data_IF_070480737440
#
_entry.id   IF_070480737440
#
_cell.length_a   1.000
_cell.length_b   1.000
_cell.length_c   1.000
_cell.angle_alpha   90.00
_cell.angle_beta   90.00
_cell.angle_gamma   90.00
#
_symmetry.space_group_name_H-M   'P 1'
#
loop_
_entity.id
_entity.type
_entity.pdbx_description
1 polymer ?
#
# COMPACT_ATOMS: atom_id res chain seq x y z
N UNK A 1 -2.84 4.59 10.62
CA UNK A 1 -2.54 3.21 11.23
C UNK A 1 -2.07 2.06 10.00
N UNK A 2 -0.97 1.68 9.80
CA UNK A 2 -0.40 1.25 8.66
C UNK A 2 -0.10 -0.16 9.03
N UNK A 3 -0.85 -0.19 10.93
CA UNK A 3 -0.06 -1.75 11.27
C UNK A 3 -0.85 -3.21 10.66
N UNK A 4 -1.45 -3.01 10.28
CA UNK A 4 -1.72 -4.27 9.85
C UNK A 4 -1.05 -4.64 8.56
N UNK A 5 -0.88 -4.19 7.32
CA UNK A 5 -0.43 -3.82 6.07
C UNK A 5 1.04 -4.51 6.63
N UNK A 6 1.98 -4.22 7.43
CA UNK A 6 3.14 -4.14 7.97
C UNK A 6 3.43 -5.18 8.54
N UNK A 7 2.26 -5.86 9.29
CA UNK A 7 2.40 -6.93 9.55
C UNK A 7 2.06 -8.44 8.91
N UNK A 8 1.07 -8.10 8.00
CA UNK A 8 0.50 -9.17 7.04
C UNK A 8 2.04 -9.20 6.08
N UNK A 9 2.41 -8.35 5.68
CA UNK A 9 3.35 -8.78 4.56
C UNK A 9 5.05 -8.97 4.92
N UNK A 10 5.54 -8.96 6.71
CA UNK A 10 6.34 -9.54 7.47
C UNK A 10 5.70 -11.34 7.37
N UNK A 11 4.93 -11.57 7.55
CA UNK A 11 4.39 -12.78 8.37
C UNK A 11 4.12 -13.65 6.75
N UNK A 12 3.26 -13.18 5.69
CA UNK A 12 3.44 -14.00 4.43
C UNK A 12 5.15 -14.02 3.70
N UNK A 13 5.74 -13.20 3.82
CA UNK A 13 7.43 -13.39 3.50
C UNK A 13 7.68 -14.29 4.16
N UNK A 14 7.73 -14.55 5.34
CA UNK A 14 8.23 -15.55 6.51
C UNK A 14 7.39 -16.77 5.50
N UNK A 15 6.23 -17.10 5.93
CA UNK A 15 5.60 -18.42 5.52
C UNK A 15 5.94 -18.22 3.96
N UNK A 16 5.85 -17.33 2.73
CA UNK A 16 6.22 -17.99 2.11
C UNK A 16 7.45 -18.50 1.42
N UNK A 17 8.74 -17.73 2.15
CA UNK A 17 10.11 -18.29 2.38
C UNK A 17 10.05 -19.84 2.69
N UNK A 18 9.40 -20.15 3.91
CA UNK A 18 9.21 -21.29 4.30
C UNK A 18 8.91 -22.87 3.73
N UNK A 19 8.16 -22.27 2.23
CA UNK A 19 7.39 -23.18 1.52
C UNK A 19 8.55 -23.38 0.46
N UNK A 20 8.76 -22.05 -0.24
CA UNK A 20 9.33 -22.02 -1.62
C UNK A 20 10.60 -22.34 -1.92
N UNK A 21 11.58 -21.52 -0.07
CA UNK A 21 12.34 -21.38 -0.09
C UNK A 21 13.05 -20.57 -0.66
N UNK A 22 12.37 -19.61 -1.55
CA UNK A 22 12.71 -17.90 -2.08
C UNK A 22 11.86 -17.05 -1.76
N UNK A 23 11.92 -15.62 -2.33
CA UNK A 23 11.20 -14.86 -1.98
C UNK A 23 10.49 -14.01 -3.45
N UNK A 24 10.93 -14.99 -4.57
CA UNK A 24 10.31 -14.63 -6.01
C UNK A 24 8.95 -14.62 -5.86
N UNK A 25 7.96 -15.82 -5.31
CA UNK A 25 7.03 -15.11 -5.22
C UNK A 25 6.33 -13.80 -4.47
N UNK A 26 7.12 -13.36 -3.65
CA UNK A 26 6.61 -12.30 -2.77
C UNK A 26 7.01 -11.03 -3.31
N UNK A 27 8.28 -11.31 -4.17
CA UNK A 27 8.39 -9.76 -5.11
C UNK A 27 7.16 -9.60 -6.18
N UNK A 28 6.66 -10.73 -6.66
CA UNK A 28 5.21 -10.87 -7.50
C UNK A 28 4.38 -10.32 -7.35
N UNK A 29 4.25 -10.82 -5.91
CA UNK A 29 2.98 -10.27 -5.13
C UNK A 29 2.97 -8.97 -4.65
N UNK A 30 4.39 -8.19 -4.13
CA UNK A 30 4.67 -6.98 -4.04
C UNK A 30 4.17 -6.20 -5.52
N UNK A 31 4.86 -6.37 -6.63
CA UNK A 31 4.40 -5.65 -7.80
C UNK A 31 2.75 -5.64 -7.74
N UNK A 32 1.91 -6.85 -7.85
CA UNK A 32 1.07 -7.26 -7.70
C UNK A 32 -0.08 -5.97 -7.29
N UNK A 33 0.60 -5.76 -5.60
CA UNK A 33 -0.45 -4.57 -5.08
C UNK A 33 0.19 -3.94 -5.39
N UNK A 34 1.39 -2.95 -5.96
CA UNK A 34 1.68 -1.56 -6.33
C UNK A 34 1.05 -1.27 -7.67
N UNK A 35 0.73 -2.33 -8.72
CA UNK A 35 -0.01 -2.09 -9.53
C UNK A 35 -1.50 -1.69 -9.64
N UNK A 36 -2.28 -2.67 -8.84
CA UNK A 36 -3.21 -2.43 -7.84
C UNK A 36 -3.83 -1.18 -7.26
N UNK A 37 -2.54 -0.55 -6.28
CA UNK A 37 -2.70 0.49 -5.61
C UNK A 37 -2.88 1.81 -7.27
N UNK A 38 -1.34 1.56 -7.61
CA UNK A 38 -1.75 2.86 -8.72
C UNK A 38 -3.50 2.85 -9.41
N UNK A 39 -3.95 1.50 -9.80
CA UNK A 39 -5.06 1.11 -10.27
C UNK A 39 -6.39 1.95 -9.81
N UNK A 40 -6.40 1.70 -8.25
CA UNK A 40 -6.97 2.56 -7.71
C UNK A 40 -7.10 3.96 -7.16
N UNK A 41 -5.95 4.68 -7.23
CA UNK A 41 -5.23 6.36 -7.70
C UNK A 41 -5.55 6.70 -8.19
N UNK A 42 -5.90 6.29 -9.87
CA UNK A 42 -5.86 6.68 -11.17
C UNK A 42 -7.42 7.16 -11.01
N UNK A 43 -8.74 6.95 -10.31
CA UNK A 43 -9.55 7.75 -10.69
C UNK A 43 -10.03 8.42 -9.29
N UNK A 44 -9.19 8.92 -8.73
CA UNK A 44 -9.12 9.71 -7.74
C UNK A 44 -9.24 11.38 -8.15
N UNK A 45 -10.37 11.90 -8.10
CA UNK A 45 -10.53 13.05 -8.68
C UNK A 45 -10.08 14.34 -7.30
N UNK A 46 -8.77 14.66 -7.10
CA UNK A 46 -8.60 15.63 -6.01
C UNK A 46 -9.43 17.11 -6.13
N UNK A 47 -10.46 17.19 -5.14
CA UNK A 47 -10.54 18.78 -5.21
C UNK A 47 -10.18 19.08 -4.37
N UNK A 48 -9.09 20.78 -4.65
CA UNK A 48 -8.71 21.64 -3.87
C UNK A 48 -9.45 21.92 -2.65
N UNK A 49 -8.88 21.43 -1.45
CA UNK A 49 -9.14 21.80 0.02
C UNK A 49 -9.52 23.03 0.07
N UNK A 50 -10.58 23.86 -0.05
CA UNK A 50 -11.05 25.26 0.35
C UNK A 50 -9.85 25.53 1.38
N UNK A 51 -8.87 26.46 0.94
CA UNK A 51 -8.34 27.13 2.42
C UNK A 51 -9.11 28.42 3.03
N UNK A 52 -9.27 27.69 4.18
CA UNK A 52 -9.99 29.16 5.07
C UNK A 52 -9.23 30.10 5.01
N UNK A 53 -9.09 31.08 3.93
CA UNK A 53 -8.97 32.07 3.93
C UNK A 53 -9.49 33.25 5.38
N UNK A 54 -9.29 33.20 6.35
CA UNK A 54 -9.48 33.81 7.43
C UNK A 54 -10.29 32.94 8.63
N UNK A 55 -9.13 32.60 9.37
CA UNK A 55 -9.46 32.38 10.60
C UNK A 55 -8.40 33.59 11.47
N UNK A 56 -8.38 34.96 11.23
CA UNK A 56 -8.29 35.62 11.76
C UNK A 56 -8.95 35.86 13.34
N UNK A 57 -7.97 35.36 14.07
CA UNK A 57 -8.33 35.34 15.47
C UNK A 57 -6.97 36.76 16.51
#
# INVERSE_FOLDING_TARGET
SHQIGSFLGSWLGGRLFDIYGSYELMWWISVALGFISALMHMPIKEKAVQRLANQQI
#
